data_IF_318718955839
#
_entry.id   IF_318718955839
#
_cell.length_a   1.000
_cell.length_b   1.000
_cell.length_c   1.000
_cell.angle_alpha   90.00
_cell.angle_beta   90.00
_cell.angle_gamma   90.00
#
_symmetry.space_group_name_H-M   'P 1'
#
loop_
_entity.id
_entity.type
_entity.pdbx_description
1 polymer ?
#
# COMPACT_ATOMS: atom_id res chain seq x y z
N UNK A 1 60.05 34.25 9.98
CA UNK A 1 58.38 34.69 9.65
C UNK A 1 57.93 33.74 9.14
N UNK A 2 57.75 32.26 9.36
CA UNK A 2 56.13 32.01 10.00
C UNK A 2 54.81 33.11 9.05
N UNK A 3 54.11 32.39 8.17
CA UNK A 3 52.83 32.18 8.61
C UNK A 3 52.33 30.64 8.13
N UNK A 4 51.58 29.94 8.77
CA UNK A 4 50.95 28.69 8.39
C UNK A 4 49.67 29.13 8.14
N UNK A 5 48.58 28.44 7.09
CA UNK A 5 48.03 28.97 6.27
C UNK A 5 46.46 27.95 7.03
N UNK A 6 46.22 27.91 8.67
CA UNK A 6 45.50 27.06 8.90
C UNK A 6 44.12 26.81 7.82
N UNK A 7 43.58 25.80 7.49
CA UNK A 7 42.19 26.03 7.12
C UNK A 7 41.33 25.07 7.75
N UNK A 8 40.54 25.76 8.60
CA UNK A 8 39.63 24.84 9.23
C UNK A 8 38.31 24.80 8.67
N UNK A 9 38.12 23.59 7.86
CA UNK A 9 37.21 23.07 7.35
C UNK A 9 36.04 22.07 8.41
N UNK A 10 35.49 22.44 9.33
CA UNK A 10 34.55 21.81 9.93
C UNK A 10 33.49 21.77 9.01
N UNK A 11 33.03 20.48 8.43
CA UNK A 11 31.72 19.74 8.28
C UNK A 11 30.90 19.76 9.65
N UNK A 12 30.38 20.04 9.86
CA UNK A 12 29.28 20.02 10.66
C UNK A 12 28.22 18.92 10.01
N UNK A 13 28.19 17.82 10.22
CA UNK A 13 27.56 16.44 10.14
C UNK A 13 26.65 16.10 10.71
N UNK A 14 25.44 16.95 10.67
CA UNK A 14 24.02 16.92 11.55
C UNK A 14 23.25 16.62 10.52
N UNK A 15 23.23 15.30 10.17
CA UNK A 15 22.17 14.54 9.65
C UNK A 15 21.46 13.38 10.34
N UNK A 16 20.56 14.13 11.43
CA UNK A 16 20.19 13.51 12.62
C UNK A 16 18.43 12.07 11.62
N UNK A 17 19.06 11.44 10.96
CA UNK A 17 18.38 10.84 10.21
C UNK A 17 17.37 9.56 11.33
N UNK A 18 16.08 10.33 11.59
CA UNK A 18 15.38 9.26 12.47
C UNK A 18 14.89 8.20 11.69
N UNK A 19 15.49 7.21 10.83
CA UNK A 19 14.72 5.94 10.27
C UNK A 19 13.83 4.97 10.96
N UNK A 20 12.91 6.38 11.08
CA UNK A 20 11.92 4.81 11.43
C UNK A 20 11.46 4.22 9.91
N UNK A 21 12.40 3.40 9.59
CA UNK A 21 12.10 2.70 8.74
C UNK A 21 11.07 1.49 9.29
N UNK A 22 9.79 1.39 9.18
CA UNK A 22 8.69 0.81 9.47
C UNK A 22 8.74 -0.51 8.44
N UNK A 23 9.65 -1.38 9.00
CA UNK A 23 9.94 -2.70 7.68
C UNK A 23 8.63 -3.26 7.46
N UNK A 24 8.11 -3.12 6.77
CA UNK A 24 7.45 -3.83 5.98
C UNK A 24 7.47 -5.58 6.14
N UNK A 25 6.72 -6.22 7.56
CA UNK A 25 7.35 -7.01 7.58
C UNK A 25 6.21 -8.21 7.42
N UNK A 26 6.50 -9.19 5.61
CA UNK A 26 5.58 -10.07 5.26
C UNK A 26 4.55 -9.54 5.12
N UNK A 27 4.20 -8.89 3.73
CA UNK A 27 2.60 -8.51 3.25
C UNK A 27 1.86 -9.54 3.00
N UNK A 28 2.58 -10.78 2.22
CA UNK A 28 1.61 -12.05 1.63
C UNK A 28 1.20 -12.51 2.74
N UNK A 29 0.20 -13.10 1.69
CA UNK A 29 -1.32 -13.87 2.56
C UNK A 29 -2.36 -12.75 2.38
N UNK A 30 -3.64 -13.20 3.17
CA UNK A 30 -5.06 -12.55 2.82
C UNK A 30 -4.96 -11.75 3.97
N UNK A 31 -5.56 -10.72 4.03
CA UNK A 31 -5.92 -9.54 5.03
C UNK A 31 -7.66 -9.24 4.62
N UNK A 32 -8.10 -9.18 5.29
CA UNK A 32 -9.63 -8.67 6.09
C UNK A 32 -9.88 -7.50 6.04
N UNK A 33 -11.35 -6.54 5.66
CA UNK A 33 -11.70 -5.48 6.06
C UNK A 33 -11.69 -6.03 7.33
N UNK A 34 -11.28 -4.62 8.51
CA UNK A 34 -11.65 -5.00 9.98
C UNK A 34 -13.05 -4.33 10.06
N UNK A 35 -13.69 -3.55 9.66
CA UNK A 35 -14.80 -2.78 10.16
C UNK A 35 -16.01 -3.90 9.31
N UNK A 36 -16.30 -4.28 7.95
CA UNK A 36 -17.21 -4.68 7.61
C UNK A 36 -16.97 -6.20 7.07
N UNK A 37 -15.52 -6.66 6.98
CA UNK A 37 -15.27 -8.35 7.48
C UNK A 37 -15.71 -8.75 5.60
N UNK A 38 -15.79 -7.75 5.22
CA UNK A 38 -16.45 -8.35 3.50
C UNK A 38 -15.56 -8.21 2.41
N UNK A 39 -14.58 -7.23 2.39
CA UNK A 39 -13.43 -6.85 1.64
C UNK A 39 -12.36 -7.38 1.78
N UNK A 40 -11.22 -7.97 1.14
CA UNK A 40 -10.18 -8.58 1.22
C UNK A 40 -9.21 -8.07 0.30
N UNK A 41 -7.62 -8.06 0.99
CA UNK A 41 -6.60 -7.68 0.14
C UNK A 41 -5.56 -9.35 -0.04
N UNK A 42 -5.52 -9.83 -0.84
CA UNK A 42 -4.45 -10.88 -1.08
C UNK A 42 -3.27 -10.17 -1.67
N UNK A 43 -1.99 -10.57 -0.68
CA UNK A 43 -0.98 -9.68 -1.32
C UNK A 43 -0.60 -11.43 -1.66
N UNK A 44 0.00 -11.49 -2.88
CA UNK A 44 1.34 -12.74 -3.43
C UNK A 44 1.55 -12.98 -4.96
N UNK A 45 2.44 -13.98 -5.01
CA UNK A 45 3.23 -14.30 -6.34
C UNK A 45 1.79 -14.89 -7.27
N UNK A 46 0.73 -14.04 -8.09
CA UNK A 46 0.27 -14.73 -9.28
C UNK A 46 0.50 -15.30 -10.35
N UNK A 47 1.40 -16.59 -10.67
CA UNK A 47 1.94 -16.78 -11.91
C UNK A 47 3.24 -16.09 -11.52
N UNK A 48 4.07 -15.46 -12.28
CA UNK A 48 5.26 -14.63 -12.28
C UNK A 48 5.38 -13.38 -11.88
N UNK A 49 4.13 -12.84 -11.34
CA UNK A 49 4.01 -11.85 -10.38
C UNK A 49 3.65 -11.22 -9.31
N UNK A 50 4.26 -10.36 -8.87
CA UNK A 50 3.50 -9.90 -7.55
C UNK A 50 2.67 -9.30 -7.57
N UNK A 51 1.17 -9.32 -6.77
CA UNK A 51 0.06 -8.07 -6.98
C UNK A 51 -0.40 -8.40 -5.85
N UNK A 52 -1.56 -7.44 -5.68
CA UNK A 52 -2.88 -7.49 -4.94
C UNK A 52 -4.30 -7.86 -5.86
N UNK A 53 -4.53 -8.71 -4.90
CA UNK A 53 -6.07 -9.55 -4.88
C UNK A 53 -7.14 -8.77 -4.58
N UNK A 54 -8.12 -7.70 -5.07
CA UNK A 54 -8.89 -7.14 -4.02
C UNK A 54 -10.53 -7.86 -4.25
N UNK A 55 -10.64 -8.51 -3.49
CA UNK A 55 -12.09 -9.74 -3.08
C UNK A 55 -13.13 -9.16 -2.20
N UNK A 56 -14.06 -8.08 -3.12
CA UNK A 56 -15.12 -7.47 -2.37
C UNK A 56 -16.33 -8.14 -2.70
N UNK A 57 -16.95 -9.84 -3.13
CA UNK A 57 -17.54 -10.11 -3.17
C UNK A 57 -18.37 -9.80 -4.33
N UNK A 58 -19.81 -10.26 -4.43
CA UNK A 58 -20.94 -10.42 -5.93
C UNK A 58 -21.71 -9.10 -5.64
N UNK A 59 -22.28 -9.24 -6.35
CA UNK A 59 -23.26 -7.87 -6.81
C UNK A 59 -24.53 -8.46 -8.12
N UNK A 60 -25.90 -8.05 -7.74
CA UNK A 60 -26.72 -8.44 -8.76
C UNK A 60 -26.98 -7.00 -9.62
N UNK A 61 -26.01 -6.83 -10.92
CA UNK A 61 -26.18 -5.66 -11.85
C UNK A 61 -27.16 -6.24 -12.85
N UNK A 62 -28.13 -5.75 -13.40
CA UNK A 62 -28.77 -6.03 -15.14
C UNK A 62 -29.05 -7.76 -14.72
N UNK A 63 -29.74 -8.00 -13.54
CA UNK A 63 -30.09 -9.97 -13.77
C UNK A 63 -28.67 -10.11 -13.23
N UNK A 64 -27.83 -10.02 -13.63
CA UNK A 64 -26.14 -11.13 -13.66
C UNK A 64 -25.96 -11.07 -12.12
N UNK A 65 -25.09 -11.92 -11.65
CA UNK A 65 -24.36 -12.04 -10.35
C UNK A 65 -22.88 -11.75 -11.23
N UNK A 66 -22.48 -10.58 -11.24
CA UNK A 66 -20.64 -9.77 -10.92
C UNK A 66 -20.08 -9.82 -10.22
N UNK A 67 -19.08 -9.99 -10.00
CA UNK A 67 -18.00 -9.27 -9.16
C UNK A 67 -18.23 -7.27 -8.77
N UNK A 68 -18.46 -7.02 -7.45
CA UNK A 68 -18.29 -5.58 -7.54
C UNK A 68 -17.60 -4.90 -8.19
N UNK A 69 -18.12 -4.08 -8.52
CA UNK A 69 -17.21 -3.24 -9.00
C UNK A 69 -15.08 -3.19 -8.76
N UNK A 70 -13.97 -2.46 -9.23
CA UNK A 70 -13.17 -2.61 -8.72
C UNK A 70 -12.30 -3.71 -8.09
N UNK A 71 -13.64 -4.80 -7.92
CA UNK A 71 -12.80 -6.38 -7.58
C UNK A 71 -11.58 -6.78 -8.60
N UNK A 72 -10.53 -7.54 -8.20
CA UNK A 72 -9.83 -8.29 -9.20
C UNK A 72 -8.24 -8.02 -8.94
N UNK A 73 -7.54 -8.19 -9.98
CA UNK A 73 -6.04 -7.69 -9.71
C UNK A 73 -6.03 -6.28 -9.74
N UNK A 74 -4.80 -5.90 -8.63
CA UNK A 74 -4.28 -4.51 -9.03
C UNK A 74 -2.70 -5.09 -9.10
N UNK A 75 -1.87 -4.36 -9.68
CA UNK A 75 -0.29 -3.97 -9.63
C UNK A 75 0.08 -3.36 -8.07
N UNK A 76 0.72 -3.61 -7.62
CA UNK A 76 1.77 -2.28 -6.63
C UNK A 76 3.29 -2.52 -6.66
N UNK A 77 3.35 -1.26 -6.25
CA UNK A 77 4.80 -0.49 -5.85
C UNK A 77 4.39 -0.36 -4.57
N UNK A 78 5.49 -0.41 -3.57
CA UNK A 78 5.83 0.45 -2.19
C UNK A 78 6.89 1.66 -2.76
N UNK A 79 6.55 2.90 -1.94
CA UNK A 79 6.97 3.65 -2.18
C UNK A 79 7.79 4.07 -0.65
N UNK A 80 8.66 5.06 -0.84
CA UNK A 80 9.08 5.50 0.25
C UNK A 80 8.09 6.62 1.16
N UNK A 81 8.10 6.66 2.32
CA UNK A 81 7.21 7.50 2.87
C UNK A 81 5.69 7.13 3.43
N UNK A 82 5.35 5.78 3.58
CA UNK A 82 4.11 5.43 3.97
C UNK A 82 3.34 5.57 2.74
N UNK A 83 3.75 5.26 1.71
CA UNK A 83 2.70 5.13 0.08
C UNK A 83 3.20 3.62 -0.52
N UNK A 84 1.70 3.77 -1.01
CA UNK A 84 1.40 2.62 -2.43
C UNK A 84 1.14 2.74 -3.31
N UNK A 85 1.68 2.83 -4.31
CA UNK A 85 1.52 2.72 -5.75
C UNK A 85 0.46 1.85 -6.65
N UNK A 86 -0.47 2.26 -6.92
CA UNK A 86 -1.49 0.56 -7.28
C UNK A 86 -2.15 1.01 -8.75
N UNK A 87 -2.45 -0.08 -9.37
CA UNK A 87 -2.80 0.35 -10.79
C UNK A 87 -3.75 -1.08 -11.16
N UNK A 88 -4.67 -0.67 -11.43
CA UNK A 88 -5.99 -1.71 -11.15
C UNK A 88 -5.85 -2.23 -12.85
N UNK A 89 -5.35 -3.94 -13.15
CA UNK A 89 -5.04 -4.41 -14.13
C UNK A 89 -5.78 -4.50 -15.35
N UNK A 90 -7.27 -4.76 -14.90
CA UNK A 90 -8.20 -4.51 -15.98
C UNK A 90 -8.59 -3.40 -16.09
N UNK A 91 -8.24 -2.38 -16.24
CA UNK A 91 -8.53 -0.89 -16.52
C UNK A 91 -7.76 -0.70 -18.05
N UNK A 92 -8.70 -0.08 -18.48
CA UNK A 92 -8.03 0.43 -20.13
C UNK A 92 -6.50 2.01 -19.63
N UNK A 93 -6.81 2.22 -18.33
CA UNK A 93 -5.72 2.87 -17.92
C UNK A 93 -4.74 2.75 -17.27
N UNK A 94 -3.79 2.77 -17.94
CA UNK A 94 -2.41 1.89 -17.45
C UNK A 94 -1.63 2.70 -16.64
N UNK A 95 -2.44 3.60 -15.97
CA UNK A 95 -1.39 4.97 -14.78
C UNK A 95 -1.62 4.36 -13.55
N UNK A 96 -0.62 4.42 -12.71
CA UNK A 96 -0.87 4.20 -10.99
C UNK A 96 -0.95 5.18 -10.86
N UNK A 97 -1.28 5.01 -9.33
CA UNK A 97 -1.91 6.16 -8.47
C UNK A 97 -1.43 5.65 -7.26
N UNK A 98 -0.84 6.66 -6.44
CA UNK A 98 -0.64 6.88 -4.96
C UNK A 98 -1.56 6.90 -3.84
N UNK A 99 -1.10 6.38 -2.97
CA UNK A 99 -2.44 6.06 -1.58
C UNK A 99 -1.06 5.96 -0.66
N UNK A 100 -1.57 6.93 0.58
CA UNK A 100 -1.51 6.25 1.80
C UNK A 100 -1.39 4.61 2.30
N UNK A 101 -0.40 4.26 3.17
CA UNK A 101 0.02 2.43 2.65
C UNK A 101 0.62 2.44 4.16
N UNK A 102 0.17 1.89 5.34
CA UNK A 102 1.11 1.86 6.60
C UNK A 102 0.74 0.33 7.23
N UNK A 103 1.22 -0.59 7.47
CA UNK A 103 1.49 -1.94 8.16
C UNK A 103 2.05 -1.51 9.95
N UNK A 104 1.24 -2.14 10.28
CA UNK A 104 2.17 -2.15 11.52
C UNK A 104 1.54 -3.50 12.49
N UNK A 105 2.28 -4.03 12.00
CA UNK A 105 1.98 -6.05 12.58
C UNK A 105 1.18 -6.51 12.20
N UNK A 106 0.06 -7.26 12.74
CA UNK A 106 -1.41 -7.92 11.51
C UNK A 106 -2.37 -6.60 11.30
N UNK A 107 -2.31 -5.39 11.26
CA UNK A 107 -3.00 -4.74 10.63
C UNK A 107 -2.35 -3.89 10.08
N UNK A 108 -2.98 -3.57 8.47
CA UNK A 108 -3.18 -2.52 7.22
C UNK A 108 -3.60 -1.45 7.35
N UNK A 109 -3.27 -0.58 7.16
CA UNK A 109 -4.36 0.79 6.86
C UNK A 109 -3.44 1.20 5.31
N UNK A 110 -4.63 1.60 4.72
CA UNK A 110 -4.37 2.12 3.44
C UNK A 110 -5.46 2.83 2.80
N UNK A 111 -5.03 4.50 1.87
CA UNK A 111 -6.15 4.87 1.80
C UNK A 111 -6.88 4.37 0.99
N UNK A 112 -8.49 5.01 0.53
CA UNK A 112 -8.95 4.14 0.02
C UNK A 112 -9.02 4.79 -1.60
N UNK A 113 -8.93 3.04 -2.03
CA UNK A 113 -8.84 3.32 -3.30
C UNK A 113 -9.75 2.29 -4.54
N UNK A 114 -10.85 2.44 -3.75
CA UNK A 114 -12.25 1.76 -4.65
C UNK A 114 -13.40 1.92 -3.95
N UNK A 115 -14.45 2.33 -4.53
CA UNK A 115 -15.58 2.65 -4.43
C UNK A 115 -16.15 1.77 -2.97
N UNK A 116 -16.62 1.91 -1.82
CA UNK A 116 -17.10 1.37 -0.74
C UNK A 116 -17.61 1.67 0.16
N UNK A 117 -18.68 1.39 0.75
CA UNK A 117 -19.78 1.66 1.42
C UNK A 117 -18.73 2.36 3.27
N UNK A 118 -17.79 2.13 3.59
CA UNK A 118 -16.98 2.60 4.53
C UNK A 118 -16.96 4.13 4.83
N UNK A 119 -17.05 4.44 5.75
CA UNK A 119 -17.17 5.75 5.81
C UNK A 119 -15.50 6.31 6.42
N UNK A 120 -14.90 7.57 5.52
CA UNK A 120 -13.54 8.06 5.65
C UNK A 120 -13.30 7.70 4.57
N UNK A 121 -11.85 8.31 4.59
CA UNK A 121 -10.98 7.78 3.64
C UNK A 121 -9.45 6.63 3.52
N UNK A 122 -9.73 6.50 4.61
CA UNK A 122 -8.87 5.32 5.20
C UNK A 122 -9.76 3.75 5.80
N UNK A 123 -8.83 2.74 5.03
CA UNK A 123 -9.59 1.54 4.87
C UNK A 123 -8.31 0.66 6.00
N UNK A 124 -8.96 0.16 6.85
CA UNK A 124 -8.17 -0.98 8.03
C UNK A 124 -8.46 -2.25 7.43
N UNK A 125 -7.26 -3.12 7.16
CA UNK A 125 -7.22 -4.76 7.34
C UNK A 125 -7.07 -5.47 7.94
N UNK A 126 -6.87 -6.49 8.61
CA UNK A 126 -6.59 -7.56 9.49
C UNK A 126 -5.98 -8.12 9.00
N UNK A 127 -4.91 -9.20 9.29
CA UNK A 127 -3.98 -10.47 8.46
C UNK A 127 -4.85 -11.34 9.17
N UNK A 128 -5.17 -12.35 8.02
CA UNK A 128 -6.11 -13.34 8.31
C UNK A 128 -4.68 -14.78 8.82
N UNK A 129 -4.44 -15.15 9.99
CA UNK A 129 -3.36 -16.25 10.55
C UNK A 129 -3.39 -17.48 9.55
#
# INVERSE_FOLDING_TARGET
>A
MKQGLTIMLALTLLSCTSDNVTTLTDLNGKWVDFNTKSDTLTFGLFGDKESIILGRGKETRDGFVLPKHGSGPYDYKLLTGDKISLRWTLSSNGNFNDYYFKQSGDKLTIEKFYDTTTSGTMLTFKKLN
#
